data_IF_858810112025
#
_entry.id   IF_858810112025
#
_cell.length_a   1.000
_cell.length_b   1.000
_cell.length_c   1.000
_cell.angle_alpha   90.00
_cell.angle_beta   90.00
_cell.angle_gamma   90.00
#
_symmetry.space_group_name_H-M   'P 1'
#
loop_
_entity.id
_entity.type
_entity.pdbx_description
1 polymer ?
#
# COMPACT_ATOMS: atom_id res chain seq x y z
N UNK A 1 -33.19 -22.82 -11.76
CA UNK A 1 -32.53 -22.67 -10.21
C UNK A 1 -32.46 -21.91 -9.75
N UNK A 2 -33.38 -21.66 -8.05
CA UNK A 2 -33.38 -20.15 -8.13
C UNK A 2 -32.04 -19.64 -7.20
N UNK A 3 -31.29 -20.30 -6.79
CA UNK A 3 -30.15 -19.70 -6.28
C UNK A 3 -29.16 -19.17 -7.61
N UNK A 4 -29.57 -19.32 -8.74
CA UNK A 4 -28.49 -18.57 -10.11
C UNK A 4 -28.85 -17.28 -10.20
N UNK A 5 -30.03 -16.88 -9.44
CA UNK A 5 -30.60 -15.63 -9.76
C UNK A 5 -29.61 -14.69 -8.68
N UNK A 6 -29.19 -14.86 -7.85
CA UNK A 6 -28.24 -13.93 -7.01
C UNK A 6 -26.63 -13.07 -7.33
N UNK A 7 -26.75 -14.49 -8.77
CA UNK A 7 -25.52 -14.22 -9.66
C UNK A 7 -25.56 -13.05 -10.45
N UNK A 8 -26.68 -12.74 -10.67
CA UNK A 8 -26.92 -11.57 -12.13
C UNK A 8 -27.67 -10.35 -10.75
N UNK A 9 -27.69 -10.20 -9.52
CA UNK A 9 -28.36 -9.13 -8.68
C UNK A 9 -27.65 -8.74 -8.22
N UNK A 10 -26.45 -9.42 -7.54
CA UNK A 10 -25.00 -8.87 -6.86
C UNK A 10 -24.09 -8.66 -8.15
N UNK A 11 -23.10 -7.37 -8.47
CA UNK A 11 -22.23 -6.88 -8.74
C UNK A 11 -20.94 -6.74 -7.48
N UNK A 12 -20.17 -7.90 -7.86
CA UNK A 12 -19.54 -7.70 -6.66
C UNK A 12 -18.15 -6.89 -7.24
N UNK A 13 -17.52 -5.99 -6.54
CA UNK A 13 -16.22 -5.38 -6.47
C UNK A 13 -14.85 -6.16 -6.14
N UNK A 14 -14.54 -6.67 -7.72
CA UNK A 14 -13.23 -7.47 -7.45
C UNK A 14 -12.11 -6.99 -8.14
N UNK A 15 -10.73 -7.27 -8.73
CA UNK A 15 -9.40 -6.54 -8.96
C UNK A 15 -9.45 -5.56 -10.37
N UNK A 16 -10.55 -6.31 -10.88
CA UNK A 16 -11.14 -5.42 -12.34
C UNK A 16 -11.80 -4.33 -11.92
N UNK A 17 -12.84 -4.32 -10.82
CA UNK A 17 -13.18 -3.38 -10.77
C UNK A 17 -12.75 -2.55 -9.83
N UNK A 18 -11.70 -2.79 -8.65
CA UNK A 18 -10.82 -1.78 -8.19
C UNK A 18 -10.13 -1.23 -8.99
N UNK A 19 -9.88 -1.90 -9.99
CA UNK A 19 -8.80 -0.88 -11.08
C UNK A 19 -9.13 -0.34 -11.47
N UNK A 20 -10.49 -0.28 -12.52
CA UNK A 20 -11.77 0.32 -13.12
C UNK A 20 -11.71 1.53 -12.20
N UNK A 21 -12.11 1.71 -11.00
CA UNK A 21 -12.28 2.61 -9.76
C UNK A 21 -11.75 3.83 -9.72
N UNK A 22 -10.23 3.12 -10.02
CA UNK A 22 -8.84 3.98 -9.60
C UNK A 22 -9.18 4.97 -11.22
N UNK A 23 -8.93 4.04 -12.42
CA UNK A 23 -8.95 4.89 -13.90
C UNK A 23 -10.26 5.92 -13.57
N UNK A 24 -11.48 5.54 -13.26
CA UNK A 24 -12.58 6.51 -13.28
C UNK A 24 -12.57 7.51 -11.93
N UNK A 25 -11.85 7.25 -10.87
CA UNK A 25 -11.49 8.46 -9.87
C UNK A 25 -10.56 9.23 -10.77
N UNK A 26 -9.66 9.05 -11.01
CA UNK A 26 -8.68 9.49 -11.53
C UNK A 26 -9.19 10.77 -12.74
N UNK A 27 -9.74 9.93 -13.58
CA UNK A 27 -10.49 11.05 -14.67
C UNK A 27 -11.69 11.92 -13.89
N UNK A 28 -12.07 11.41 -13.21
CA UNK A 28 -12.90 12.62 -12.59
C UNK A 28 -12.37 14.01 -11.73
N UNK A 29 -11.25 13.93 -11.65
CA UNK A 29 -10.32 14.52 -10.70
C UNK A 29 -9.64 15.49 -11.92
N UNK A 30 -9.59 15.18 -12.88
CA UNK A 30 -8.47 15.42 -14.37
C UNK A 30 -6.90 14.98 -14.18
N UNK A 31 -6.85 13.88 -13.04
CA UNK A 31 -5.17 13.42 -12.64
C UNK A 31 -5.29 12.48 -13.55
N UNK A 32 -3.81 12.47 -13.71
CA UNK A 32 -3.26 11.27 -14.58
C UNK A 32 -2.79 9.77 -13.17
N UNK A 33 -2.52 8.62 -13.82
CA UNK A 33 -2.56 7.52 -13.13
C UNK A 33 -1.28 7.71 -12.34
N UNK A 34 -0.18 8.66 -12.95
CA UNK A 34 1.39 9.03 -12.72
C UNK A 34 0.68 9.83 -11.06
N UNK A 35 -0.30 10.70 -10.74
CA UNK A 35 -0.79 10.92 -9.49
C UNK A 35 -0.90 10.42 -8.34
N UNK A 36 -1.49 9.08 -8.91
CA UNK A 36 -1.88 8.05 -8.01
C UNK A 36 -1.28 7.19 -6.94
N UNK A 37 -1.30 7.29 -6.20
CA UNK A 37 -0.80 6.57 -4.80
C UNK A 37 -1.64 5.60 -4.43
N UNK A 38 -1.49 3.92 -4.59
CA UNK A 38 -2.49 3.23 -4.25
C UNK A 38 -2.06 2.52 -2.97
N UNK A 39 -3.23 1.94 -1.93
CA UNK A 39 -2.61 0.71 -1.17
C UNK A 39 -3.85 -0.02 -0.62
N UNK A 40 -2.86 -1.18 -0.58
CA UNK A 40 -3.68 -2.32 -0.91
C UNK A 40 -3.23 -3.61 0.45
N UNK A 41 -3.66 -4.75 0.56
CA UNK A 41 -3.72 -5.48 0.95
C UNK A 41 -3.45 -7.14 0.35
N UNK A 42 -3.93 -7.18 -0.39
CA UNK A 42 -4.92 -8.29 -0.69
C UNK A 42 -4.70 -8.77 -2.56
N UNK A 43 -5.18 -10.24 -2.87
CA UNK A 43 -5.40 -10.70 -4.34
C UNK A 43 -6.12 -9.64 -4.81
N UNK A 44 -7.31 -9.29 -4.50
CA UNK A 44 -8.02 -8.19 -4.74
C UNK A 44 -7.34 -6.84 -5.37
N UNK A 45 -6.32 -6.33 -4.86
CA UNK A 45 -5.43 -5.03 -5.11
C UNK A 45 -4.60 -5.42 -6.22
N UNK A 46 -4.17 -6.88 -6.70
CA UNK A 46 -3.33 -6.54 -7.85
C UNK A 46 -3.41 -6.22 -9.30
N UNK A 47 -4.56 -5.83 -10.10
CA UNK A 47 -5.05 -5.34 -10.99
C UNK A 47 -4.74 -3.44 -10.93
N UNK A 48 -5.09 -3.32 -9.45
CA UNK A 48 -4.97 -1.82 -8.86
C UNK A 48 -3.62 -1.61 -9.10
N UNK A 49 -2.58 -2.71 -8.29
CA UNK A 49 -1.38 -2.53 -8.10
C UNK A 49 -0.49 -2.30 -9.67
N UNK A 50 -1.13 -3.25 -10.14
CA UNK A 50 -0.75 -3.16 -12.01
C UNK A 50 -0.44 -2.00 -12.80
N UNK A 51 -1.98 -1.50 -12.64
CA UNK A 51 -2.25 -0.47 -13.43
C UNK A 51 -1.54 0.92 -13.39
N UNK A 52 -1.59 1.27 -11.32
CA UNK A 52 -0.56 2.44 -10.93
C UNK A 52 0.70 2.50 -11.14
N UNK A 53 1.02 0.92 -11.60
CA UNK A 53 3.08 0.89 -12.04
C UNK A 53 2.98 1.28 -13.59
N UNK A 54 1.58 -0.12 -14.11
CA UNK A 54 2.44 0.49 -15.68
C UNK A 54 1.88 2.14 -16.06
N UNK A 55 1.12 2.77 -15.00
CA UNK A 55 1.29 4.55 -15.85
C UNK A 55 1.91 5.26 -14.66
N UNK A 56 3.09 5.01 -14.06
CA UNK A 56 4.00 5.35 -13.35
C UNK A 56 3.38 5.95 -11.93
N UNK A 57 2.57 5.46 -11.34
CA UNK A 57 1.87 6.22 -10.16
C UNK A 57 2.89 5.00 -8.70
N UNK A 58 2.63 5.18 -7.51
CA UNK A 58 2.98 4.83 -6.51
C UNK A 58 2.01 3.24 -6.23
N UNK A 59 2.55 2.06 -6.45
CA UNK A 59 1.71 0.73 -5.60
C UNK A 59 2.81 0.30 -4.31
N UNK A 60 1.77 0.69 -3.00
CA UNK A 60 2.11 0.06 -1.65
C UNK A 60 1.23 -0.98 -1.14
N UNK A 61 1.77 -2.18 -0.72
CA UNK A 61 1.54 -3.00 0.32
C UNK A 61 1.48 -2.55 1.82
N UNK A 62 0.43 -2.58 2.26
CA UNK A 62 0.35 -2.23 3.75
C UNK A 62 -0.33 -3.82 4.72
N UNK A 63 0.92 -4.36 5.41
CA UNK A 63 0.10 -5.82 5.57
C UNK A 63 0.03 -6.60 5.09
N UNK A 64 0.35 -6.83 3.67
CA UNK A 64 0.01 -7.10 2.63
C UNK A 64 0.17 -8.84 2.46
N UNK A 65 -0.63 -9.62 1.72
CA UNK A 65 0.08 -11.22 1.58
C UNK A 65 0.82 -11.18 0.88
N UNK A 66 1.30 -12.22 -0.23
CA UNK A 66 2.50 -12.66 -1.23
C UNK A 66 1.86 -11.54 -2.63
N UNK A 67 0.62 -12.15 -2.73
CA UNK A 67 -0.12 -11.43 -4.26
C UNK A 67 0.12 -9.73 -3.99
N UNK A 68 -0.54 -9.30 -2.56
CA UNK A 68 0.06 -8.01 -3.12
C UNK A 68 2.11 -7.30 -2.67
N UNK A 69 2.18 -8.10 -1.91
CA UNK A 69 4.02 -7.77 -1.87
C UNK A 69 4.19 -7.90 -3.20
N UNK A 70 4.38 -8.61 -4.13
CA UNK A 70 4.43 -9.56 -5.62
C UNK A 70 4.44 -8.22 -6.70
N UNK A 71 3.56 -7.40 -6.01
CA UNK A 71 2.53 -6.48 -7.27
C UNK A 71 2.92 -5.04 -6.72
N UNK A 72 3.27 -4.80 -5.70
CA UNK A 72 3.53 -3.26 -5.08
C UNK A 72 5.10 -3.08 -5.30
N UNK A 73 5.18 -1.51 -5.25
CA UNK A 73 7.14 -1.28 -4.91
C UNK A 73 7.41 -0.68 -3.96
N UNK A 74 6.32 -0.42 -2.95
CA UNK A 74 6.79 -0.73 -1.26
C UNK A 74 5.62 -1.28 -0.54
N UNK A 75 6.49 -1.97 0.57
CA UNK A 75 6.03 -2.66 1.95
C UNK A 75 6.01 -1.85 2.83
N UNK A 76 5.37 -2.12 3.64
CA UNK A 76 4.74 -1.24 4.88
C UNK A 76 4.23 -2.56 5.64
N UNK A 77 5.37 -2.86 6.83
CA UNK A 77 4.85 -3.58 7.78
C UNK A 77 4.41 -3.01 9.22
N UNK A 78 3.06 -2.99 9.92
CA UNK A 78 2.82 -1.84 10.76
C UNK A 78 2.03 -1.97 11.72
N UNK A 79 2.08 -1.74 12.83
CA UNK A 79 1.01 -2.24 14.16
C UNK A 79 -0.34 -0.63 13.76
N UNK A 80 0.65 0.67 13.14
CA UNK A 80 0.02 1.86 13.19
C UNK A 80 -0.13 2.30 11.25
N UNK A 81 -1.21 3.19 11.16
CA UNK A 81 -1.34 3.61 9.53
C UNK A 81 -0.40 4.99 9.41
N UNK A 82 0.41 5.41 10.55
CA UNK A 82 1.06 6.27 10.39
C UNK A 82 2.07 6.44 9.06
N UNK A 83 2.58 5.14 8.48
CA UNK A 83 3.70 5.49 7.24
C UNK A 83 2.58 5.75 6.43
N UNK A 84 1.50 5.26 5.80
CA UNK A 84 0.24 5.75 4.87
C UNK A 84 0.52 6.94 4.79
N UNK A 85 -0.23 8.25 5.67
CA UNK A 85 -0.03 9.47 6.16
C UNK A 85 1.17 10.09 5.64
N UNK A 86 2.49 9.41 5.45
CA UNK A 86 3.66 10.23 5.50
C UNK A 86 3.84 9.70 4.13
N UNK A 87 3.98 8.34 3.91
CA UNK A 87 3.90 8.11 1.89
C UNK A 87 3.27 9.18 1.27
N UNK A 88 1.92 9.39 1.73
CA UNK A 88 0.72 9.67 0.66
C UNK A 88 1.56 11.15 0.80
N UNK A 89 2.10 11.99 1.90
CA UNK A 89 2.66 13.48 1.66
C UNK A 89 3.93 13.69 1.14
N UNK A 90 4.37 12.60 1.43
CA UNK A 90 5.99 12.63 0.44
C UNK A 90 5.71 12.29 -0.92
N UNK A 91 4.56 11.48 -1.29
CA UNK A 91 4.55 11.49 -2.33
C UNK A 91 3.60 12.61 -3.14
N UNK A 92 2.67 13.25 -2.68
CA UNK A 92 1.95 14.55 -3.03
C UNK A 92 2.77 15.54 -2.94
N UNK A 93 4.26 15.76 -2.34
CA UNK A 93 5.01 16.79 -2.19
C UNK A 93 6.46 16.57 -3.40
N UNK A 94 6.36 15.24 -3.92
CA UNK A 94 7.68 14.96 -4.44
C UNK A 94 7.59 13.73 -5.69
N UNK A 95 6.65 13.07 -5.42
CA UNK A 95 6.15 12.32 -6.46
C UNK A 95 6.91 10.94 -6.01
N UNK A 96 6.66 9.83 -6.85
CA UNK A 96 6.98 8.33 -7.04
C UNK A 96 8.40 8.34 -6.79
N UNK A 97 9.64 9.18 -7.09
CA UNK A 97 10.79 8.83 -6.80
C UNK A 97 11.50 9.18 -5.50
N UNK A 98 10.94 10.55 -5.55
CA UNK A 98 11.56 10.40 -3.74
C UNK A 98 10.54 10.00 -2.60
N UNK A 99 9.32 9.38 -3.07
CA UNK A 99 8.49 8.12 -2.22
C UNK A 99 9.50 7.26 -2.13
N UNK A 100 10.22 6.39 -3.11
CA UNK A 100 10.65 5.53 -3.17
C UNK A 100 12.29 5.51 -2.88
N UNK A 101 12.39 6.56 -2.90
CA UNK A 101 14.07 6.99 -2.02
C UNK A 101 13.76 7.16 -0.55
N UNK A 102 12.57 8.04 0.19
CA UNK A 102 12.02 7.76 1.26
C UNK A 102 12.13 6.63 1.78
N UNK A 103 11.19 5.72 1.60
CA UNK A 103 10.89 4.10 1.57
C UNK A 103 12.43 3.35 1.70
N UNK A 104 13.00 3.58 0.91
CA UNK A 104 14.51 2.63 0.96
C UNK A 104 15.33 3.35 1.91
N UNK A 105 15.33 4.41 2.70
CA UNK A 105 16.22 4.88 3.59
C UNK A 105 15.24 5.63 4.62
N UNK A 106 14.13 5.26 5.11
CA UNK A 106 13.13 4.99 6.12
C UNK A 106 13.51 5.61 7.25
N UNK A 107 13.37 7.01 8.12
CA UNK A 107 14.10 7.03 8.96
C UNK A 107 13.16 8.92 9.30
N UNK A 108 13.96 9.04 10.63
CA UNK A 108 12.96 10.66 11.34
C UNK A 108 13.67 11.31 10.20
N UNK A 109 15.20 10.96 10.21
CA UNK A 109 15.95 12.35 9.83
C UNK A 109 15.90 12.42 8.04
N UNK A 110 15.45 11.78 7.39
CA UNK A 110 15.21 11.10 5.89
C UNK A 110 14.14 11.94 6.14
N UNK A 111 12.85 11.99 6.56
CA UNK A 111 11.46 12.16 6.47
C UNK A 111 11.56 13.49 6.85
N UNK A 112 12.56 14.10 8.06
CA UNK A 112 12.66 15.26 8.19
C UNK A 112 13.24 16.09 7.11
N UNK A 113 14.29 15.98 6.23
CA UNK A 113 14.92 16.71 5.08
C UNK A 113 13.86 16.79 3.63
N UNK A 114 12.90 15.46 4.13
CA UNK A 114 11.73 15.81 2.56
C UNK A 114 11.33 16.86 3.15
N UNK A 115 11.19 17.26 4.43
CA UNK A 115 10.13 18.35 4.45
C UNK A 115 8.27 18.31 5.03
N UNK A 116 8.58 16.53 5.94
CA UNK A 116 7.83 15.68 5.86
C UNK A 116 6.80 17.14 7.61
N UNK A 117 5.46 17.52 7.79
CA UNK A 117 5.05 18.24 8.58
C UNK A 117 5.50 17.85 9.72
N UNK A 118 5.49 19.16 10.76
CA UNK A 118 6.27 18.59 12.08
C UNK A 118 5.28 17.46 12.95
N UNK A 119 4.02 17.44 12.59
CA UNK A 119 2.91 17.07 13.30
C UNK A 119 2.68 15.55 12.91
N UNK A 120 3.02 14.58 11.56
CA UNK A 120 3.46 13.79 11.41
C UNK A 120 4.69 12.93 11.90
N UNK A 121 5.96 13.55 11.70
CA UNK A 121 6.95 13.73 12.52
C UNK A 121 7.08 12.94 13.78
N UNK A 122 6.52 14.41 14.73
CA UNK A 122 6.01 14.08 15.94
C UNK A 122 5.35 12.84 16.58
N UNK A 123 4.21 12.57 15.42
CA UNK A 123 3.16 11.48 15.95
C UNK A 123 3.77 10.11 15.57
N UNK A 124 4.74 10.20 14.65
CA UNK A 124 5.92 8.87 14.13
C UNK A 124 6.71 8.58 15.24
N UNK A 125 7.68 9.75 15.94
CA UNK A 125 8.21 9.95 17.18
C UNK A 125 7.99 8.93 18.34
N UNK A 126 6.52 9.38 18.27
CA UNK A 126 5.89 8.82 19.58
C UNK A 126 5.53 7.42 19.18
N UNK A 127 4.76 7.31 18.40
CA UNK A 127 4.58 5.71 18.04
C UNK A 127 5.69 5.14 18.01
N UNK A 128 6.79 5.11 17.22
CA UNK A 128 7.70 3.95 16.66
C UNK A 128 8.18 3.71 17.91
N UNK A 129 7.92 4.24 19.50
CA UNK A 129 8.78 3.80 20.66
C UNK A 129 7.83 2.45 21.05
N UNK A 130 6.27 2.69 20.88
CA UNK A 130 4.95 1.53 21.11
C UNK A 130 4.81 0.48 20.24
N UNK A 131 4.75 1.25 18.68
CA UNK A 131 4.69 0.15 17.82
C UNK A 131 5.61 -0.11 16.54
N UNK A 132 5.41 -1.65 16.05
CA UNK A 132 6.48 -2.03 15.22
C UNK A 132 5.99 -0.91 14.33
N UNK A 133 7.20 -0.50 13.02
CA UNK A 133 6.87 0.02 12.03
C UNK A 133 8.05 -0.45 11.23
N UNK A 134 8.02 -1.00 10.27
CA UNK A 134 8.78 -0.99 8.85
C UNK A 134 8.52 -0.74 7.55
N UNK A 135 8.99 -0.08 6.90
CA UNK A 135 8.77 0.53 5.36
C UNK A 135 10.42 0.07 4.68
N UNK A 136 9.94 -0.64 3.40
CA UNK A 136 11.08 -1.20 2.87
C UNK A 136 10.64 -1.04 1.03
N UNK A 137 11.64 -0.63 0.74
CA UNK A 137 11.43 -0.92 -1.02
C UNK A 137 11.38 -2.45 -1.43
N UNK A 138 10.61 -2.52 -2.09
CA UNK A 138 10.60 -4.17 -3.04
C UNK A 138 11.68 -4.26 -3.86
N UNK A 139 12.65 -4.73 -3.88
CA UNK A 139 13.84 -5.48 -4.82
C UNK A 139 13.40 -6.86 -5.32
N UNK A 140 14.03 -7.43 -6.42
CA UNK A 140 13.94 -8.69 -6.29
C UNK A 140 14.84 -9.33 -5.61
N UNK A 141 16.12 -8.90 -4.83
CA UNK A 141 16.62 -9.80 -3.74
C UNK A 141 15.79 -10.04 -2.57
N UNK A 142 15.07 -8.81 -2.14
CA UNK A 142 14.09 -8.73 -0.90
C UNK A 142 12.74 -9.39 -1.16
N UNK A 143 12.47 -9.37 -2.44
CA UNK A 143 10.57 -9.91 -2.24
C UNK A 143 10.34 -11.07 -1.83
N UNK A 144 10.80 -12.38 -1.85
CA UNK A 144 11.38 -13.52 -1.02
C UNK A 144 10.75 -13.11 0.40
N UNK A 145 11.65 -12.56 0.82
CA UNK A 145 11.82 -12.55 2.55
C UNK A 145 10.66 -11.40 2.89
N UNK A 146 10.19 -10.22 2.24
CA UNK A 146 9.69 -9.18 2.99
C UNK A 146 8.26 -10.45 2.83
N UNK A 147 7.56 -11.06 1.17
CA UNK A 147 6.54 -11.49 1.01
C UNK A 147 6.14 -12.72 2.40
N UNK A 148 7.12 -13.10 2.71
CA UNK A 148 7.20 -14.20 4.46
C UNK A 148 7.21 -13.33 5.40
N UNK A 149 7.99 -11.91 5.52
CA UNK A 149 7.54 -10.94 6.83
C UNK A 149 6.27 -10.65 6.98
N UNK A 150 5.78 -10.22 5.99
CA UNK A 150 4.87 -9.44 5.99
C UNK A 150 3.33 -10.41 6.02
N UNK A 151 3.46 -11.85 5.73
CA UNK A 151 2.60 -12.80 5.59
C UNK A 151 2.23 -13.00 7.29
N UNK A 152 3.52 -13.12 7.97
CA UNK A 152 3.59 -13.67 9.40
C UNK A 152 3.21 -12.46 10.04
N UNK A 153 3.49 -11.14 9.33
CA UNK A 153 3.16 -10.01 10.35
C UNK A 153 1.34 -9.59 9.74
N UNK A 154 0.81 -10.13 8.69
CA UNK A 154 -0.39 -10.20 9.07
C UNK A 154 -1.62 -10.61 9.37
N UNK A 155 -0.67 -12.13 9.80
CA UNK A 155 -1.21 -13.21 11.34
C UNK A 155 -1.37 -12.52 12.43
N UNK A 156 -0.30 -11.51 12.98
CA UNK A 156 -0.41 -10.76 13.67
C UNK A 156 -1.55 -10.02 14.07
N UNK A 157 -1.64 -8.96 12.91
CA UNK A 157 -2.69 -7.90 13.17
C UNK A 157 -3.61 -8.40 13.04
N UNK A 158 -4.37 -9.44 11.97
CA UNK A 158 -5.82 -9.52 11.94
C UNK A 158 -6.11 -10.69 12.42
N UNK A 159 -5.46 -11.79 13.73
CA UNK A 159 -5.27 -12.58 13.95
C UNK A 159 -5.65 -14.02 12.73
N UNK A 160 -4.82 -15.26 13.37
CA UNK A 160 -4.99 -16.32 12.27
C UNK A 160 -5.96 -16.56 11.79
N UNK A 161 -7.11 -16.98 11.80
CA UNK A 161 -7.92 -16.78 10.62
C UNK A 161 -8.09 -16.16 9.81
N UNK A 162 -8.02 -14.92 10.16
CA UNK A 162 -8.24 -13.56 9.00
C UNK A 162 -7.22 -13.10 8.50
N UNK A 163 -6.11 -13.97 8.82
CA UNK A 163 -4.69 -13.19 8.47
C UNK A 163 -4.67 -14.35 6.91
N UNK A 164 -5.48 -15.71 6.98
CA UNK A 164 -4.68 -16.97 6.51
C UNK A 164 -5.73 -16.54 5.23
N UNK A 165 -6.82 -15.84 5.06
CA UNK A 165 -7.74 -15.54 3.97
C UNK A 165 -7.61 -14.62 3.50
N UNK A 166 -7.10 -14.79 1.59
CA UNK A 166 -7.06 -13.79 0.89
C UNK A 166 -6.13 -12.91 1.15
#
# INVERSE_FOLDING_TARGET
>A
MQCGRIYREVEPIGGIEKARAVKEIAVKNGAKISDVIYFGDSITDVESFRLVKAGDGLAVSFNGNEYAVKEAEIAVLAEHTIPISILAEVFNLFGKEKTLEAAKNWSYETLQNLSVSLTLLDKLGKIKEKYFIKVELITNENRERICKESSVFRKKVRGEKIGELG
#
